data_IF_217252588327
#
_entry.id   IF_217252588327
#
_cell.length_a   1.000
_cell.length_b   1.000
_cell.length_c   1.000
_cell.angle_alpha   90.00
_cell.angle_beta   90.00
_cell.angle_gamma   90.00
#
_symmetry.space_group_name_H-M   'P 1'
#
loop_
_entity.id
_entity.type
_entity.pdbx_description
1 polymer ?
#
# COMPACT_ATOMS: atom_id res chain seq x y z
N UNK A 1 10.38 32.43 24.89
CA UNK A 1 9.42 32.08 25.57
C UNK A 1 9.12 33.03 26.66
N UNK A 2 10.24 33.45 27.79
CA UNK A 2 9.99 34.84 28.69
C UNK A 2 9.26 35.98 27.90
N UNK A 3 10.16 36.55 27.22
CA UNK A 3 9.82 37.68 26.59
C UNK A 3 8.57 37.59 25.55
N UNK A 4 7.88 36.76 25.37
CA UNK A 4 6.14 36.70 25.23
C UNK A 4 5.18 36.37 26.16
N UNK A 5 5.83 36.49 27.21
CA UNK A 5 4.99 36.56 28.42
C UNK A 5 3.79 34.49 28.85
N UNK A 6 4.80 33.88 27.91
CA UNK A 6 4.27 32.08 28.86
C UNK A 6 4.80 32.29 30.12
N UNK A 7 4.03 31.59 30.74
CA UNK A 7 4.07 31.26 32.03
C UNK A 7 4.25 29.78 32.30
N UNK A 8 5.49 29.23 32.68
CA UNK A 8 5.95 28.00 32.85
C UNK A 8 7.20 28.30 34.04
N UNK A 9 7.50 26.77 34.89
CA UNK A 9 8.85 27.22 35.59
C UNK A 9 9.59 26.64 34.68
N UNK A 10 10.76 27.99 34.19
CA UNK A 10 11.57 27.56 33.69
C UNK A 10 12.83 26.88 34.02
N UNK A 11 13.24 26.95 35.86
CA UNK A 11 14.10 26.04 35.81
C UNK A 11 13.98 24.66 36.01
N UNK A 12 12.89 24.43 35.64
CA UNK A 12 12.20 22.85 35.46
C UNK A 12 12.06 22.56 33.78
N UNK A 13 13.69 22.56 33.06
CA UNK A 13 13.94 22.23 31.75
C UNK A 13 14.40 20.55 31.98
N UNK A 14 13.79 19.92 30.91
CA UNK A 14 15.03 18.98 30.26
C UNK A 14 14.41 19.18 28.55
N UNK A 15 15.91 18.51 28.07
CA UNK A 15 15.79 18.04 26.62
C UNK A 15 15.88 16.74 26.04
N UNK A 16 15.25 16.23 25.11
CA UNK A 16 14.85 15.01 25.06
C UNK A 16 16.28 14.17 24.59
N UNK A 17 16.97 14.91 24.12
CA UNK A 17 18.42 14.57 23.42
C UNK A 17 18.92 14.50 24.33
N UNK A 18 19.08 14.99 25.34
CA UNK A 18 19.98 14.81 27.02
C UNK A 18 20.58 13.28 27.24
N UNK A 19 21.97 13.77 27.73
CA UNK A 19 21.96 12.61 28.15
C UNK A 19 21.01 11.14 29.08
N UNK A 20 20.58 11.97 30.05
CA UNK A 20 19.55 11.37 30.53
C UNK A 20 18.29 10.95 30.14
N UNK A 21 17.69 11.81 29.26
CA UNK A 21 16.16 10.82 28.76
C UNK A 21 17.10 10.32 27.27
N UNK A 22 18.50 10.43 26.80
CA UNK A 22 18.61 9.26 26.03
C UNK A 22 19.14 7.72 25.97
N UNK A 23 19.60 7.67 28.05
CA UNK A 23 19.70 6.28 28.83
C UNK A 23 18.45 6.37 28.84
N UNK A 24 17.61 6.96 29.76
CA UNK A 24 15.94 6.20 29.71
C UNK A 24 15.40 5.67 28.48
N UNK A 25 14.94 5.96 27.39
CA UNK A 25 14.83 5.89 25.94
C UNK A 25 15.59 4.63 25.49
N UNK A 26 16.94 4.36 26.19
CA UNK A 26 17.82 3.46 25.43
C UNK A 26 17.00 2.00 26.34
N UNK A 27 17.40 2.60 27.79
CA UNK A 27 17.02 1.18 28.95
C UNK A 27 15.44 0.76 28.59
N UNK A 28 14.54 2.03 28.14
CA UNK A 28 12.75 1.46 28.42
C UNK A 28 12.84 0.28 27.15
N UNK A 29 13.58 0.61 25.53
CA UNK A 29 13.93 -0.34 24.84
C UNK A 29 14.28 -1.57 25.08
N UNK A 30 15.32 -1.63 25.80
CA UNK A 30 16.26 -2.44 26.19
C UNK A 30 14.90 -3.88 26.83
N UNK A 31 14.41 -2.75 28.13
CA UNK A 31 13.67 -3.81 29.09
C UNK A 31 12.58 -4.29 28.33
N UNK A 32 11.55 -3.93 27.39
CA UNK A 32 11.21 -4.29 26.61
C UNK A 32 11.29 -5.30 25.54
N UNK A 33 12.60 -5.34 24.94
CA UNK A 33 13.11 -6.63 24.17
C UNK A 33 13.03 -7.38 25.34
N UNK A 34 13.74 -7.45 26.32
CA UNK A 34 13.69 -8.80 27.32
C UNK A 34 12.49 -9.05 28.02
N UNK A 35 11.71 -8.15 28.09
CA UNK A 35 10.16 -8.36 28.14
C UNK A 35 9.86 -9.75 26.95
N UNK A 36 10.28 -9.67 25.63
CA UNK A 36 9.84 -10.55 24.30
C UNK A 36 8.65 -9.06 23.61
N UNK A 37 8.57 -7.99 24.07
CA UNK A 37 7.30 -6.98 23.55
C UNK A 37 7.88 -6.63 22.33
N UNK A 38 9.01 -6.34 22.28
CA UNK A 38 10.21 -5.77 20.90
C UNK A 38 10.18 -6.71 20.24
N UNK A 39 10.09 -6.59 18.86
CA UNK A 39 10.07 -7.62 17.53
C UNK A 39 10.55 -7.23 16.78
N UNK A 40 11.63 -7.76 15.25
CA UNK A 40 11.10 -7.30 14.47
C UNK A 40 10.56 -8.09 13.32
N UNK A 41 10.16 -7.74 12.19
CA UNK A 41 9.73 -7.95 11.29
C UNK A 41 9.50 -7.40 9.94
N UNK A 42 9.53 -7.85 8.54
CA UNK A 42 9.35 -7.54 7.19
C UNK A 42 7.82 -7.54 7.38
N UNK A 43 7.44 -5.75 6.72
CA UNK A 43 6.32 -5.86 6.72
C UNK A 43 6.28 -4.53 5.79
N UNK A 44 4.50 -4.64 4.66
CA UNK A 44 4.50 -3.11 3.81
C UNK A 44 4.67 -1.93 4.94
N UNK A 45 5.69 -0.98 4.79
CA UNK A 45 5.42 -0.02 5.24
C UNK A 45 5.05 1.62 4.47
N UNK A 46 4.88 2.39 4.49
CA UNK A 46 5.02 3.75 4.16
C UNK A 46 6.06 4.36 3.58
N UNK A 47 6.12 4.22 2.37
CA UNK A 47 7.22 4.80 1.94
C UNK A 47 7.54 5.39 0.82
N UNK A 48 8.61 6.56 0.96
CA UNK A 48 8.89 7.50 0.22
C UNK A 48 10.52 6.83 -1.19
N UNK A 49 9.84 7.06 -2.39
CA UNK A 49 10.91 6.58 -3.20
C UNK A 49 11.92 7.39 -3.55
N UNK A 50 11.16 8.71 -3.51
CA UNK A 50 12.10 9.73 -3.66
C UNK A 50 13.07 9.91 -2.50
N UNK A 51 12.75 10.24 -1.28
CA UNK A 51 13.84 10.30 0.16
C UNK A 51 14.13 9.00 0.43
N UNK A 52 13.47 7.85 0.01
CA UNK A 52 14.25 6.44 0.11
C UNK A 52 14.27 6.33 1.44
N UNK A 53 13.12 6.29 2.39
CA UNK A 53 13.08 6.33 3.81
C UNK A 53 11.76 6.11 4.11
N UNK A 54 11.50 5.26 4.86
CA UNK A 54 10.13 4.82 5.80
C UNK A 54 9.37 6.30 6.15
N UNK A 55 8.13 6.87 6.05
CA UNK A 55 7.52 7.85 6.73
C UNK A 55 6.08 7.47 7.29
N UNK A 56 5.81 8.21 8.47
CA UNK A 56 5.11 8.48 9.70
C UNK A 56 3.55 8.77 8.45
N UNK A 57 2.39 7.96 9.56
CA UNK A 57 1.17 8.51 8.55
C UNK A 57 0.79 9.75 8.68
N UNK A 58 1.36 10.73 9.94
CA UNK A 58 1.36 11.82 10.17
C UNK A 58 2.28 12.53 8.74
N UNK A 59 2.89 12.48 7.95
CA UNK A 59 3.81 12.80 7.36
C UNK A 59 3.12 12.94 6.07
N UNK A 60 1.67 12.19 6.02
CA UNK A 60 1.12 12.35 4.61
C UNK A 60 0.41 13.33 4.45
N UNK A 61 0.35 13.69 3.06
CA UNK A 61 -0.84 14.68 2.70
C UNK A 61 -1.82 14.54 1.20
N UNK A 62 -2.90 14.54 1.90
CA UNK A 62 -3.88 14.43 0.49
C UNK A 62 -3.45 15.20 -0.51
N UNK A 63 -3.43 15.12 -2.06
CA UNK A 63 -2.56 15.77 -3.13
C UNK A 63 -3.98 15.40 -4.24
N UNK A 64 -4.69 16.78 -4.31
CA UNK A 64 -5.69 15.63 -6.21
C UNK A 64 -5.01 15.86 -7.48
N UNK A 65 -4.75 14.48 -7.44
CA UNK A 65 -3.89 14.59 -9.08
C UNK A 65 -4.91 13.71 -10.09
N UNK A 66 -4.64 14.46 -11.56
CA UNK A 66 -5.47 14.04 -12.51
C UNK A 66 -5.03 12.53 -13.05
N UNK A 67 -5.88 11.42 -12.97
CA UNK A 67 -5.43 10.04 -13.20
C UNK A 67 -6.20 9.53 -14.61
N UNK A 68 -5.40 8.53 -15.01
CA UNK A 68 -6.45 7.75 -16.31
C UNK A 68 -6.70 6.48 -15.84
N UNK A 69 -7.66 6.62 -15.65
CA UNK A 69 -8.86 5.16 -15.17
C UNK A 69 -9.45 4.38 -16.33
N UNK A 70 -8.12 3.29 -16.38
CA UNK A 70 -7.98 2.50 -17.46
C UNK A 70 -8.89 1.38 -17.25
N UNK A 71 -9.91 0.88 -18.27
CA UNK A 71 -10.26 -0.44 -18.21
C UNK A 71 -9.77 -1.43 -19.10
N UNK A 72 -9.33 -2.44 -18.22
CA UNK A 72 -8.42 -3.78 -19.05
C UNK A 72 -9.38 -4.85 -18.80
N UNK A 73 -8.69 -5.47 -20.03
CA UNK A 73 -9.52 -7.06 -20.30
C UNK A 73 -8.59 -8.04 -19.95
N UNK A 74 -8.91 -8.89 -18.89
CA UNK A 74 -8.31 -10.01 -18.38
C UNK A 74 -9.20 -11.14 -18.77
N UNK A 75 -8.55 -12.14 -19.05
CA UNK A 75 -8.88 -13.48 -19.73
C UNK A 75 -9.96 -14.77 -18.53
N UNK A 76 -10.27 -15.15 -18.72
CA UNK A 76 -10.95 -16.15 -17.57
C UNK A 76 -11.69 -16.99 -18.43
N UNK A 77 -11.42 -18.09 -18.73
CA UNK A 77 -12.48 -19.42 -19.03
C UNK A 77 -12.87 -18.83 -20.59
N UNK A 78 -12.24 -18.40 -21.45
CA UNK A 78 -12.33 -17.66 -22.86
C UNK A 78 -13.13 -16.40 -22.99
N UNK A 79 -13.78 -15.95 -22.05
CA UNK A 79 -14.38 -14.84 -21.52
C UNK A 79 -13.53 -13.78 -21.24
N UNK A 80 -14.13 -12.65 -21.49
CA UNK A 80 -13.53 -10.73 -20.92
C UNK A 80 -14.02 -11.14 -19.86
N UNK A 81 -12.98 -10.70 -18.45
CA UNK A 81 -13.53 -10.01 -17.25
C UNK A 81 -12.67 -8.62 -17.24
N UNK A 82 -13.47 -7.62 -17.41
CA UNK A 82 -12.93 -6.18 -16.87
C UNK A 82 -12.48 -6.07 -15.77
N UNK A 83 -11.25 -5.39 -15.79
CA UNK A 83 -10.87 -4.56 -14.55
C UNK A 83 -10.56 -3.66 -14.98
N UNK A 84 -11.39 -2.25 -14.29
CA UNK A 84 -10.96 -0.85 -14.00
C UNK A 84 -9.66 -0.47 -12.89
N UNK A 85 -8.54 0.28 -13.55
CA UNK A 85 -6.93 0.64 -12.75
C UNK A 85 -7.25 2.17 -13.07
N UNK A 86 -6.34 2.66 -12.10
CA UNK A 86 -5.52 3.76 -12.26
C UNK A 86 -4.08 3.58 -12.42
N UNK A 87 -3.59 2.63 -11.82
CA UNK A 87 -2.65 2.01 -11.61
C UNK A 87 -2.01 0.47 -12.91
N UNK A 88 -1.77 0.86 -14.13
CA UNK A 88 -1.77 -0.33 -14.72
C UNK A 88 -0.29 -0.91 -14.48
N UNK A 89 0.81 -0.16 -14.35
CA UNK A 89 1.98 -0.47 -13.47
C UNK A 89 2.35 -1.86 -12.51
N UNK A 90 0.91 -1.70 -11.84
CA UNK A 90 0.43 -3.29 -10.62
C UNK A 90 0.31 -4.05 -11.37
N UNK A 91 -0.20 -4.38 -12.65
CA UNK A 91 -0.40 -5.57 -12.97
C UNK A 91 0.70 -6.73 -13.02
N UNK A 92 2.07 -6.89 -13.35
CA UNK A 92 2.76 -7.93 -12.79
C UNK A 92 2.79 -8.00 -11.53
N UNK A 93 2.19 -7.23 -10.83
CA UNK A 93 2.17 -7.56 -9.06
C UNK A 93 0.61 -7.90 -8.97
N UNK A 94 -0.38 -8.25 -9.97
CA UNK A 94 -1.59 -8.91 -9.49
C UNK A 94 -1.48 -10.38 -9.07
N UNK A 95 -2.08 -10.56 -7.87
CA UNK A 95 -1.88 -11.75 -6.83
C UNK A 95 -3.23 -12.45 -6.91
N UNK A 96 -3.97 -11.78 -7.13
CA UNK A 96 -5.92 -12.15 -7.00
C UNK A 96 -6.99 -11.05 -7.24
N UNK A 97 -7.91 -11.64 -7.96
CA UNK A 97 -8.75 -10.70 -8.37
C UNK A 97 -10.34 -10.94 -7.30
N UNK A 98 -10.90 -10.07 -7.07
CA UNK A 98 -12.10 -10.20 -6.16
C UNK A 98 -12.93 -9.67 -6.48
N UNK A 99 -13.97 -10.10 -6.53
CA UNK A 99 -15.82 -10.54 -6.83
C UNK A 99 -16.47 -10.53 -5.56
N UNK A 100 -17.23 -9.25 -5.51
CA UNK A 100 -18.23 -9.66 -4.36
C UNK A 100 -19.57 -10.72 -4.62
N UNK A 101 -19.41 -11.58 -3.43
CA UNK A 101 -20.61 -12.43 -3.41
C UNK A 101 -22.10 -12.28 -3.89
N UNK A 102 -22.37 -11.10 -3.88
CA UNK A 102 -23.78 -10.28 -4.23
C UNK A 102 -23.42 -10.22 -5.61
N UNK A 103 -22.80 -9.83 -6.52
CA UNK A 103 -22.55 -9.96 -7.99
C UNK A 103 -22.78 -10.88 -8.78
N UNK A 104 -24.55 -10.56 -9.24
CA UNK A 104 -24.80 -11.33 -9.75
C UNK A 104 -24.16 -11.94 -11.55
N UNK A 105 -23.57 -10.84 -11.69
CA UNK A 105 -22.90 -10.42 -13.01
C UNK A 105 -21.40 -11.28 -13.30
N UNK A 106 -21.09 -11.45 -12.42
CA UNK A 106 -19.20 -11.83 -12.07
C UNK A 106 -19.21 -12.95 -11.07
N UNK A 107 -20.36 -13.33 -9.96
CA UNK A 107 -20.32 -14.50 -9.58
C UNK A 107 -19.62 -15.59 -10.03
N UNK A 108 -20.22 -16.00 -11.61
CA UNK A 108 -19.61 -16.95 -12.04
C UNK A 108 -18.06 -16.88 -12.45
N UNK A 109 -17.41 -16.14 -12.29
CA UNK A 109 -16.38 -16.19 -12.71
C UNK A 109 -15.06 -16.94 -10.69
N UNK A 110 -15.64 -16.20 -9.38
CA UNK A 110 -15.14 -16.76 -8.50
C UNK A 110 -14.72 -18.21 -8.51
N UNK A 111 -13.95 -18.81 -7.83
CA UNK A 111 -13.41 -20.22 -8.03
C UNK A 111 -12.38 -20.43 -9.33
N UNK A 112 -12.54 -19.63 -10.40
CA UNK A 112 -11.80 -19.88 -11.64
C UNK A 112 -10.80 -18.99 -11.21
N UNK A 113 -9.80 -19.00 -12.72
CA UNK A 113 -8.35 -18.29 -12.51
C UNK A 113 -8.64 -17.28 -13.61
N UNK A 114 -8.30 -16.14 -13.81
CA UNK A 114 -7.79 -15.57 -15.03
C UNK A 114 -6.35 -15.04 -15.21
N UNK A 115 -6.26 -15.11 -16.41
CA UNK A 115 -4.91 -14.37 -16.76
C UNK A 115 -4.56 -12.95 -17.17
N UNK A 116 -3.74 -12.65 -16.32
CA UNK A 116 -3.49 -10.69 -16.06
C UNK A 116 -2.56 -10.99 -17.90
N UNK A 117 -3.18 -9.67 -18.59
CA UNK A 117 -2.94 -9.07 -19.81
C UNK A 117 -1.55 -8.74 -20.04
N UNK A 118 -0.60 -9.07 -20.79
CA UNK A 118 0.92 -8.76 -21.00
C UNK A 118 1.60 -9.96 -20.16
N UNK A 119 1.06 -9.90 -19.15
CA UNK A 119 2.15 -10.56 -18.01
C UNK A 119 1.86 -12.36 -18.11
N UNK A 120 0.58 -12.70 -18.92
CA UNK A 120 0.43 -13.82 -18.71
C UNK A 120 0.55 -14.98 -17.16
N UNK A 121 0.57 -14.68 -16.45
CA UNK A 121 0.16 -15.01 -15.32
C UNK A 121 -0.82 -15.35 -14.59
N UNK A 122 -1.31 -16.48 -13.83
CA UNK A 122 -2.54 -17.02 -13.98
C UNK A 122 -2.75 -16.38 -12.40
N UNK A 123 -4.17 -15.68 -12.10
CA UNK A 123 -4.39 -15.49 -10.36
C UNK A 123 -5.48 -15.92 -10.10
N UNK A 124 -5.54 -16.02 -9.02
CA UNK A 124 -7.46 -16.65 -8.80
C UNK A 124 -8.09 -15.41 -8.43
N UNK A 125 -9.69 -16.16 -8.70
CA UNK A 125 -10.73 -14.94 -8.21
C UNK A 125 -11.43 -15.40 -7.40
N UNK A 126 -11.56 -14.67 -6.41
CA UNK A 126 -11.80 -14.88 -4.45
C UNK A 126 -13.18 -14.17 -3.98
N UNK A 127 -14.26 -14.42 -3.50
CA UNK A 127 -15.18 -14.16 -2.91
C UNK A 127 -14.51 -13.30 -2.37
N UNK A 128 -14.59 -11.62 -2.46
CA UNK A 128 -14.45 -10.77 -1.03
C UNK A 128 -15.59 -9.36 -1.48
N UNK A 129 -16.20 -9.37 -0.20
CA UNK A 129 -17.39 -7.98 -0.36
C UNK A 129 -16.27 -6.70 -0.09
N UNK A 130 -15.38 -6.51 0.03
CA UNK A 130 -14.51 -5.40 -0.05
C UNK A 130 -14.35 -4.66 -1.65
N UNK A 131 -14.75 -5.63 -2.81
CA UNK A 131 -15.30 -5.82 -3.98
C UNK A 131 -16.45 -4.66 -4.43
N UNK A 132 -16.48 -3.59 -3.96
CA UNK A 132 -17.74 -2.77 -4.00
C UNK A 132 -18.45 -2.95 -5.66
N UNK A 133 -20.08 -3.02 -5.49
CA UNK A 133 -20.30 -3.75 -6.65
C UNK A 133 -20.73 -2.20 -7.29
N UNK A 134 -20.70 -1.01 -7.19
CA UNK A 134 -21.18 0.56 -7.59
C UNK A 134 -19.74 1.43 -8.13
N UNK A 135 -18.61 0.70 -7.77
CA UNK A 135 -17.14 1.07 -7.61
C UNK A 135 -16.40 0.25 -8.85
N UNK A 136 -16.01 1.12 -9.98
CA UNK A 136 -15.44 0.47 -11.83
C UNK A 136 -16.21 -0.50 -12.47
N UNK A 137 -15.57 -1.99 -12.11
CA UNK A 137 -16.61 -2.33 -12.83
C UNK A 137 -17.05 -3.36 -12.14
N UNK A 138 -17.09 -2.87 -10.78
CA UNK A 138 -17.85 -4.36 -9.98
C UNK A 138 -16.64 -5.21 -9.33
N UNK A 139 -15.40 -5.46 -10.08
CA UNK A 139 -14.48 -6.16 -10.03
C UNK A 139 -12.97 -5.81 -9.62
N UNK A 140 -12.48 -5.66 -8.36
CA UNK A 140 -11.30 -5.60 -7.56
C UNK A 140 -10.16 -6.36 -8.08
N UNK A 141 -8.94 -5.58 -8.86
CA UNK A 141 -7.63 -6.43 -8.63
C UNK A 141 -6.81 -6.33 -7.59
N UNK A 142 -6.13 -7.16 -7.06
CA UNK A 142 -5.49 -7.27 -5.50
C UNK A 142 -4.35 -7.12 -5.70
N UNK A 143 -3.45 -6.02 -5.84
CA UNK A 143 -1.69 -5.84 -6.59
C UNK A 143 -0.95 -6.00 -4.91
N UNK A 144 -0.14 -7.11 -4.98
CA UNK A 144 1.09 -7.21 -3.56
C UNK A 144 0.57 -6.24 -2.56
N UNK A 145 1.51 -4.69 -2.44
CA UNK A 145 1.15 -3.91 -1.53
C UNK A 145 0.76 -2.33 -2.43
N UNK A 146 0.45 -2.52 -3.42
CA UNK A 146 -0.41 -1.27 -4.27
C UNK A 146 -1.10 -0.02 -3.33
N UNK A 147 -1.48 -0.79 -2.38
CA UNK A 147 -2.62 1.14 -1.14
C UNK A 147 -2.82 -0.19 0.06
N UNK A 148 -3.25 0.84 0.77
CA UNK A 148 -3.67 0.17 1.97
C UNK A 148 -4.41 -1.19 1.91
N UNK A 149 -5.77 -1.15 1.17
CA UNK A 149 -6.46 -2.68 0.67
C UNK A 149 -5.85 -3.79 0.85
N UNK A 150 -5.30 -3.59 -0.09
CA UNK A 150 -3.94 -4.23 -0.69
C UNK A 150 -3.17 -5.07 0.23
N UNK A 151 -2.83 -4.31 0.94
CA UNK A 151 -2.23 -4.89 2.23
C UNK A 151 -2.93 -5.86 3.50
N UNK A 152 -4.40 -5.29 3.48
CA UNK A 152 -5.36 -5.94 4.06
C UNK A 152 -5.61 -7.51 3.58
N UNK A 153 -5.89 -7.23 2.26
CA UNK A 153 -6.36 -8.14 1.78
C UNK A 153 -5.75 -9.56 1.84
N UNK A 154 -4.20 -9.35 1.29
CA UNK A 154 -3.06 -9.97 1.44
C UNK A 154 -2.70 -10.79 2.61
N UNK A 155 -3.27 -10.07 3.66
CA UNK A 155 -3.08 -10.60 5.18
C UNK A 155 -4.09 -11.55 5.64
N UNK A 156 -5.57 -11.26 5.32
CA UNK A 156 -6.84 -11.50 5.00
C UNK A 156 -7.12 -12.91 4.17
N UNK A 157 -6.41 -13.53 2.95
CA UNK A 157 -6.73 -14.33 2.28
C UNK A 157 -5.41 -15.05 2.43
N UNK A 158 -3.92 -14.29 2.95
CA UNK A 158 -2.92 -15.73 2.68
C UNK A 158 -2.04 -15.48 1.54
N UNK A 159 -2.51 -14.52 1.14
CA UNK A 159 -1.98 -14.38 -0.91
C UNK A 159 -0.24 -13.80 -0.20
N UNK A 160 0.46 -14.82 -1.27
CA UNK A 160 1.70 -14.33 -1.59
C UNK A 160 1.92 -13.26 -2.52
N UNK A 161 2.67 -12.02 -1.66
CA UNK A 161 3.33 -10.56 -2.00
C UNK A 161 3.61 -10.73 -3.42
N UNK A 162 4.09 -10.37 -4.72
CA UNK A 162 5.07 -10.07 -5.37
C UNK A 162 5.49 -8.29 -5.43
N UNK A 163 6.88 -8.38 -4.79
CA UNK A 163 7.46 -6.81 -5.03
C UNK A 163 8.29 -6.72 -6.56
N UNK A 164 7.86 -5.47 -6.52
CA UNK A 164 7.75 -5.04 -8.21
C UNK A 164 8.69 -3.87 -8.34
N UNK A 165 8.84 -2.98 -6.88
CA UNK A 165 9.41 -1.75 -7.07
C UNK A 165 10.78 -1.78 -5.86
N UNK A 166 11.72 -1.16 -6.43
CA UNK A 166 12.76 -0.79 -5.62
C UNK A 166 12.81 0.28 -4.73
N UNK A 167 13.70 0.07 -3.72
CA UNK A 167 13.31 1.61 -2.89
C UNK A 167 13.79 2.78 -3.82
N UNK A 168 14.16 2.84 -4.59
CA UNK A 168 14.72 3.92 -5.44
C UNK A 168 13.06 4.44 -6.22
N UNK A 169 12.32 3.69 -6.23
CA UNK A 169 10.45 4.24 -6.92
C UNK A 169 11.42 3.56 -8.49
N UNK A 170 12.02 2.22 -8.94
CA UNK A 170 12.42 1.88 -9.90
C UNK A 170 12.05 0.19 -10.36
N UNK A 171 11.72 -0.04 -11.42
CA UNK A 171 10.70 -1.59 -11.10
C UNK A 171 12.01 -2.44 -11.34
N UNK A 172 11.21 -3.10 -11.17
CA UNK A 172 12.45 -4.78 -10.77
C UNK A 172 11.71 -5.84 -11.96
N UNK A 173 10.64 -5.33 -12.65
CA UNK A 173 9.98 -6.28 -13.31
C UNK A 173 10.52 -6.60 -14.74
N UNK A 174 10.94 -7.53 -15.68
CA UNK A 174 11.23 -8.15 -16.87
C UNK A 174 10.94 -7.39 -17.56
N UNK A 175 11.56 -6.48 -18.44
CA UNK A 175 11.41 -5.88 -19.29
C UNK A 175 10.88 -4.04 -19.26
N UNK A 176 10.88 -3.74 -17.50
CA UNK A 176 10.91 -2.86 -16.95
C UNK A 176 11.55 -2.48 -15.99
N UNK A 177 13.19 -2.81 -15.84
CA UNK A 177 14.09 -2.91 -14.89
C UNK A 177 14.30 -1.59 -15.29
N UNK A 178 14.96 -1.27 -14.14
CA UNK A 178 15.33 0.63 -13.62
C UNK A 178 14.85 1.29 -14.37
N UNK A 179 13.11 1.02 -15.17
CA UNK A 179 12.32 2.55 -14.76
C UNK A 179 11.75 3.05 -14.14
N UNK A 180 11.78 3.82 -13.84
CA UNK A 180 10.62 4.95 -13.17
C UNK A 180 9.13 4.35 -12.95
N UNK A 181 8.67 4.12 -11.91
CA UNK A 181 7.23 4.08 -11.72
C UNK A 181 6.16 4.89 -12.94
N UNK A 182 6.33 6.33 -13.32
CA UNK A 182 5.46 7.01 -14.02
C UNK A 182 6.07 6.61 -15.52
N UNK A 183 7.36 6.22 -15.39
CA UNK A 183 7.24 5.94 -17.07
C UNK A 183 6.86 4.56 -17.69
N UNK A 184 7.17 3.81 -16.58
CA UNK A 184 6.32 2.38 -16.31
C UNK A 184 5.08 2.32 -16.98
N UNK A 185 4.55 3.49 -16.25
CA UNK A 185 2.87 3.22 -16.38
C UNK A 185 2.52 3.56 -17.60
N UNK A 186 3.21 4.54 -18.40
CA UNK A 186 2.94 4.89 -19.59
C UNK A 186 3.08 3.94 -20.47
N UNK A 187 4.70 3.31 -20.34
CA UNK A 187 5.02 2.49 -21.40
C UNK A 187 3.96 0.87 -21.21
N UNK A 188 3.36 0.61 -20.04
CA UNK A 188 2.42 -0.52 -19.84
C UNK A 188 1.35 -0.29 -20.26
N UNK A 189 0.77 0.67 -20.19
CA UNK A 189 -0.22 1.35 -21.12
C UNK A 189 -0.48 1.47 -22.57
N UNK A 190 0.24 1.64 -23.17
CA UNK A 190 0.29 1.79 -24.48
C UNK A 190 0.64 0.48 -24.90
N UNK A 191 1.16 -0.48 -24.66
CA UNK A 191 1.53 -1.78 -24.60
C UNK A 191 0.09 -2.81 -24.50
N UNK A 192 -1.04 -1.94 -23.69
CA UNK A 192 -2.10 -2.40 -23.21
C UNK A 192 -2.94 -1.83 -24.52
N UNK A 193 -2.52 -0.98 -25.12
CA UNK A 193 -3.46 -0.05 -26.15
C UNK A 193 -2.84 -0.96 -27.43
N UNK A 194 -1.81 -0.75 -27.82
CA UNK A 194 -1.40 -1.56 -28.69
C UNK A 194 -2.13 -3.32 -29.22
N UNK A 195 -2.22 -4.06 -27.92
CA UNK A 195 -3.06 -5.30 -28.09
C UNK A 195 -4.14 -5.34 -27.98
N UNK A 196 -4.54 -4.44 -28.41
CA UNK A 196 -6.23 -4.41 -27.44
C UNK A 196 -6.63 -4.73 -26.44
N UNK A 197 -6.08 -4.33 -25.23
CA UNK A 197 -6.25 -5.06 -24.22
C UNK A 197 -7.03 -3.84 -23.09
N UNK A 198 -7.18 -2.30 -23.92
CA UNK A 198 -7.69 -1.59 -23.22
C UNK A 198 -9.02 -1.43 -23.73
N UNK A 199 -10.17 -1.15 -22.89
CA UNK A 199 -11.27 -1.06 -23.66
C UNK A 199 -11.90 0.38 -23.27
N UNK A 200 -11.42 1.14 -22.31
CA UNK A 200 -12.20 1.92 -22.04
C UNK A 200 -10.97 3.58 -21.34
N UNK A 201 -11.02 4.66 -21.56
CA UNK A 201 -10.18 4.98 -20.47
C UNK A 201 -10.98 6.54 -19.81
N UNK A 202 -10.78 6.81 -19.22
CA UNK A 202 -11.53 8.46 -18.73
C UNK A 202 -10.77 9.27 -17.61
N UNK A 203 -10.41 9.96 -17.97
CA UNK A 203 -9.56 10.93 -16.98
C UNK A 203 -10.70 11.27 -15.55
N UNK A 204 -9.73 11.16 -14.64
CA UNK A 204 -10.63 11.26 -13.42
C UNK A 204 -9.28 12.54 -12.21
N UNK A 205 -10.29 12.79 -11.53
CA UNK A 205 -9.35 13.14 -10.10
C UNK A 205 -9.27 12.96 -9.11
N UNK A 206 -8.79 12.37 -8.30
CA UNK A 206 -8.60 11.44 -7.18
C UNK A 206 -7.91 12.01 -5.92
N UNK A 207 -7.67 11.88 -5.05
CA UNK A 207 -7.02 12.28 -3.76
C UNK A 207 -5.94 11.09 -3.89
N UNK A 208 -4.62 11.67 -3.82
CA UNK A 208 -3.50 10.63 -3.94
C UNK A 208 -1.96 11.36 -2.37
N UNK A 209 -2.31 10.43 -1.76
CA UNK A 209 -1.08 10.36 -0.96
C UNK A 209 0.28 10.62 -1.21
N UNK A 210 0.53 11.93 -1.04
CA UNK A 210 2.07 11.97 -0.50
C UNK A 210 2.87 12.63 0.36
N UNK A 211 4.53 12.51 -0.01
CA UNK A 211 5.22 12.88 1.31
C UNK A 211 4.97 14.16 1.45
N UNK A 212 4.66 14.52 2.48
CA UNK A 212 4.45 16.16 3.05
C UNK A 212 5.81 17.20 2.65
N UNK A 213 6.50 16.19 2.58
CA UNK A 213 8.54 16.91 2.62
C UNK A 213 8.76 17.58 0.94
N UNK A 214 8.61 15.88 0.64
CA UNK A 214 9.10 16.02 -1.44
C UNK A 214 7.59 16.25 -2.23
N UNK A 215 6.78 16.27 -2.04
CA UNK A 215 4.99 16.23 -2.68
C UNK A 215 5.37 14.77 -3.76
N UNK A 216 5.98 13.53 -3.34
CA UNK A 216 6.24 12.47 -4.46
C UNK A 216 5.02 11.33 -3.43
N UNK A 217 3.96 11.12 -4.01
CA UNK A 217 3.18 10.13 -4.23
C UNK A 217 4.46 9.10 -3.17
N UNK A 218 3.42 8.26 -2.27
CA UNK A 218 4.04 6.99 -1.40
C UNK A 218 3.72 6.05 -2.20
N UNK A 219 4.84 4.71 -1.71
CA UNK A 219 4.64 3.56 -2.02
C UNK A 219 4.52 2.57 -0.74
N UNK A 220 3.86 1.69 -0.66
CA UNK A 220 4.17 0.21 0.24
C UNK A 220 5.06 -0.61 -0.09
N UNK A 221 6.24 -0.43 0.48
CA UNK A 221 7.09 -1.67 0.27
C UNK A 221 7.38 -2.72 1.80
N UNK A 222 7.79 -3.71 1.46
CA UNK A 222 8.23 -4.40 2.60
C UNK A 222 10.04 -4.00 3.35
N UNK A 223 9.75 -3.63 4.28
CA UNK A 223 10.74 -2.94 4.81
C UNK A 223 11.23 -3.91 6.66
N UNK A 224 11.95 -4.15 7.29
CA UNK A 224 12.47 -4.88 8.54
C UNK A 224 12.33 -3.72 9.01
N UNK A 225 11.62 -3.78 10.08
CA UNK A 225 10.83 -2.79 11.51
C UNK A 225 10.61 -3.42 12.39
N UNK A 226 11.31 -2.34 13.56
CA UNK A 226 10.63 -2.95 14.65
C UNK A 226 9.34 -2.54 15.25
N UNK A 227 8.61 -3.73 16.15
CA UNK A 227 7.09 -3.45 16.21
C UNK A 227 7.20 -3.71 17.89
N UNK A 228 6.04 -3.20 18.34
CA UNK A 228 6.47 -3.72 19.77
C UNK A 228 4.15 -4.08 20.05
N UNK A 229 4.62 -5.16 21.07
CA UNK A 229 2.99 -5.61 20.94
C UNK A 229 1.80 -5.02 22.17
N UNK A 230 1.73 -4.09 21.67
CA UNK A 230 0.20 -3.47 22.20
C UNK A 230 -0.88 -3.77 22.83
N UNK A 231 -1.06 -4.83 21.18
CA UNK A 231 -2.39 -5.38 21.51
C UNK A 231 -2.59 -6.56 22.42
N UNK A 232 -1.58 -7.02 23.13
CA UNK A 232 -1.51 -7.93 24.25
C UNK A 232 -1.56 -7.46 25.39
N UNK A 233 -1.34 -6.63 25.23
CA UNK A 233 -1.47 -5.87 27.22
C UNK A 233 -3.12 -4.74 26.91
N UNK A 234 -3.76 -4.54 25.97
CA UNK A 234 -4.65 -3.94 25.59
C UNK A 234 -5.61 -3.49 26.36
N UNK A 235 -6.42 -4.63 27.09
CA UNK A 235 -7.05 -4.78 28.19
C UNK A 235 -6.47 -4.61 29.73
N UNK A 236 -5.14 -4.60 29.76
CA UNK A 236 -4.41 -4.12 31.26
C UNK A 236 -4.52 -2.60 31.21
N UNK A 237 -3.76 -2.13 30.09
CA UNK A 237 -3.64 -0.60 29.66
C UNK A 237 -5.17 0.07 30.13
N UNK A 238 -6.09 -0.45 29.01
CA UNK A 238 -7.42 -0.09 29.08
C UNK A 238 -8.14 0.27 30.66
N UNK A 239 -7.50 -0.72 31.44
CA UNK A 239 -8.08 -0.77 33.01
C UNK A 239 -7.63 -0.09 33.75
N UNK A 240 -6.19 0.67 33.42
CA UNK A 240 -5.13 1.95 34.39
C UNK A 240 -5.69 2.70 33.72
N UNK A 241 -6.14 3.14 32.83
CA UNK A 241 -6.54 4.68 32.26
C UNK A 241 -8.04 5.08 32.60
N UNK A 242 -8.45 4.11 32.99
CA UNK A 242 -9.95 4.40 33.76
C UNK A 242 -9.89 4.84 35.32
#
# INVERSE_FOLDING_TARGET
WKNLGVSCDYDLSYSTIDKNSQKLAQKSFIDLYKAGQVYQKDFPTIWCPECQTSIAQAELEDKELGSLFSTIKFKCSGEDLLIATTRPEFLPACVAIFVNPKDKKHKKFIGKKAIVPLFNQEVPILADESAELGKGTGVMMVCSYGDKYDVEAITKHKLKPKIIFNKNGTMNVKGYEGMKIKDARKKILKELEEKKFVLEQKQIKHNVNVHDKCGTAIEFLPTNQWFIKILDKKKELVKQGK
#
